data_IF_280327659767
#
_entry.id   IF_280327659767
#
_cell.length_a   1.000
_cell.length_b   1.000
_cell.length_c   1.000
_cell.angle_alpha   90.00
_cell.angle_beta   90.00
_cell.angle_gamma   90.00
#
_symmetry.space_group_name_H-M   'P 1'
#
loop_
_entity.id
_entity.type
_entity.pdbx_description
1 polymer ?
#
# COMPACT_ATOMS: atom_id res chain seq x y z
N UNK A 1 -8.71 -10.94 -1.00
CA UNK A 1 -7.78 -11.13 -2.16
C UNK A 1 -7.20 -9.64 -1.57
N UNK A 2 -6.22 -9.24 -2.51
CA UNK A 2 -5.01 -7.69 -2.41
C UNK A 2 -5.42 -7.15 -3.62
N UNK A 3 -6.17 -5.85 -4.03
CA UNK A 3 -6.65 -5.36 -4.93
C UNK A 3 -5.73 -4.05 -5.32
N UNK A 4 -5.51 -3.40 -4.54
CA UNK A 4 -4.14 -2.68 -4.46
C UNK A 4 -3.29 -2.44 -3.29
N UNK A 5 -1.76 -2.43 -3.83
CA UNK A 5 -1.02 -1.86 -2.58
C UNK A 5 -0.68 -0.43 -3.60
N UNK A 6 -0.44 0.52 -1.97
CA UNK A 6 -0.22 1.98 -2.87
C UNK A 6 0.98 2.46 -1.65
N UNK A 7 1.96 3.42 -2.21
CA UNK A 7 2.86 3.98 -1.43
C UNK A 7 2.58 5.46 -1.62
N UNK A 8 2.69 6.22 -0.61
CA UNK A 8 2.62 7.72 -0.90
C UNK A 8 2.77 8.36 0.50
N UNK A 9 3.59 9.64 0.10
CA UNK A 9 4.45 10.04 1.09
C UNK A 9 3.09 11.39 2.09
N UNK A 10 3.86 12.25 3.01
CA UNK A 10 3.32 12.97 3.97
C UNK A 10 2.60 13.89 3.19
N UNK A 11 2.14 14.13 1.75
CA UNK A 11 2.04 15.11 0.79
C UNK A 11 1.11 14.47 -0.11
N UNK A 12 0.72 13.07 0.12
CA UNK A 12 -0.48 12.89 -0.62
C UNK A 12 0.42 12.32 -2.44
N UNK A 13 1.91 12.50 -2.67
CA UNK A 13 2.17 12.06 -3.89
C UNK A 13 2.96 10.69 -3.77
N UNK A 14 2.46 10.33 -5.11
CA UNK A 14 2.58 8.42 -4.70
C UNK A 14 3.68 8.34 -5.39
N UNK A 15 4.29 7.43 -5.18
CA UNK A 15 5.53 7.17 -4.94
C UNK A 15 5.62 5.43 -5.59
N UNK A 16 4.29 4.95 -5.36
CA UNK A 16 4.06 3.43 -5.75
C UNK A 16 2.63 3.25 -5.87
N UNK A 17 2.01 3.04 -7.06
CA UNK A 17 0.63 2.65 -7.30
C UNK A 17 0.45 1.46 -8.10
N UNK A 18 0.01 0.18 -7.63
CA UNK A 18 -0.22 -1.21 -7.83
C UNK A 18 -1.58 -1.45 -7.91
N UNK A 19 -2.66 -1.80 -8.75
CA UNK A 19 -3.65 -2.58 -9.26
C UNK A 19 -3.69 -3.71 -9.57
N UNK A 20 -4.57 -4.36 -8.79
CA UNK A 20 -4.69 -6.10 -9.56
C UNK A 20 -5.98 -6.00 -10.20
N UNK A 21 -6.87 -5.22 -9.80
CA UNK A 21 -8.01 -4.97 -11.01
C UNK A 21 -7.94 -4.32 -11.35
N UNK A 22 -8.87 -3.97 -12.61
CA UNK A 22 -8.36 -3.13 -13.80
C UNK A 22 -9.65 -1.73 -13.63
N UNK A 23 -8.89 -0.58 -13.51
CA UNK A 23 -9.30 0.64 -13.10
C UNK A 23 -8.51 2.07 -13.79
N UNK A 24 -9.70 2.58 -14.13
CA UNK A 24 -9.08 3.78 -14.76
C UNK A 24 -8.18 4.60 -14.88
N UNK A 25 -7.35 5.24 -15.29
CA UNK A 25 -6.96 6.21 -14.28
C UNK A 25 -7.06 7.40 -13.52
N UNK A 26 -8.29 7.69 -13.90
CA UNK A 26 -9.23 8.82 -13.08
C UNK A 26 -9.83 8.08 -11.40
N UNK A 27 -10.30 6.73 -11.98
CA UNK A 27 -10.27 5.76 -10.85
C UNK A 27 -9.27 5.92 -9.90
N UNK A 28 -8.39 5.66 -10.42
CA UNK A 28 -7.09 5.35 -9.78
C UNK A 28 -6.31 6.49 -8.42
N UNK A 29 -6.23 7.51 -9.10
CA UNK A 29 -5.90 8.93 -8.42
C UNK A 29 -7.30 9.28 -7.84
N UNK A 30 -8.67 9.10 -8.06
CA UNK A 30 -9.65 9.39 -6.80
C UNK A 30 -9.75 8.43 -5.71
N UNK A 31 -8.93 7.36 -6.10
CA UNK A 31 -8.51 6.15 -4.75
C UNK A 31 -7.52 6.56 -3.99
N UNK A 32 -6.23 6.78 -4.83
CA UNK A 32 -5.52 7.57 -3.99
C UNK A 32 -5.65 8.76 -3.08
N UNK A 33 -6.59 9.53 -3.45
CA UNK A 33 -6.85 10.95 -2.99
C UNK A 33 -7.73 10.78 -1.62
N UNK A 34 -8.80 9.65 -1.76
CA UNK A 34 -9.56 9.47 -0.56
C UNK A 34 -8.60 8.60 0.40
N UNK A 35 -7.89 7.88 -0.11
CA UNK A 35 -7.22 6.94 0.91
C UNK A 35 -6.25 7.77 1.90
N UNK A 36 -5.29 8.83 0.72
CA UNK A 36 -4.38 9.77 1.29
C UNK A 36 -5.28 10.74 2.48
N UNK A 37 -6.60 11.00 1.91
CA UNK A 37 -7.66 11.63 3.30
C UNK A 37 -8.08 11.45 4.24
N UNK A 38 -8.29 10.15 4.22
CA UNK A 38 -8.54 9.15 5.13
C UNK A 38 -7.19 8.75 6.21
N UNK A 39 -5.81 8.08 5.45
CA UNK A 39 -5.04 7.92 6.33
C UNK A 39 -4.38 9.25 7.30
N UNK A 40 -4.12 10.37 6.83
CA UNK A 40 -3.19 11.63 6.96
C UNK A 40 -3.75 12.44 8.08
N UNK A 41 -5.18 11.98 8.47
CA UNK A 41 -5.77 12.87 9.34
C UNK A 41 -5.79 12.58 10.87
N UNK A 42 -4.79 11.23 10.59
CA UNK A 42 -5.10 9.92 12.05
C UNK A 42 -3.78 10.12 12.84
N UNK A 43 -3.67 10.13 13.92
CA UNK A 43 -2.57 10.33 15.10
C UNK A 43 -2.14 8.81 14.70
N UNK A 44 -0.86 8.44 15.31
CA UNK A 44 0.28 7.83 14.95
C UNK A 44 -0.83 6.71 16.14
N UNK A 45 -0.97 6.71 16.88
CA UNK A 45 -1.74 5.84 18.58
C UNK A 45 -3.28 5.28 17.77
N UNK A 46 -3.77 5.59 16.79
CA UNK A 46 -4.85 5.21 16.10
C UNK A 46 -4.69 3.85 15.29
N UNK A 47 -5.95 2.79 15.25
CA UNK A 47 -6.03 2.09 14.76
C UNK A 47 -5.31 1.61 13.15
N UNK A 48 -4.56 0.50 12.98
CA UNK A 48 -4.41 1.23 11.41
C UNK A 48 -5.07 0.07 10.46
N UNK A 49 -6.14 -0.04 10.75
CA UNK A 49 -7.62 -0.89 9.61
C UNK A 49 -8.35 0.49 9.64
N UNK A 50 -8.66 0.55 8.00
CA UNK A 50 -10.15 0.98 7.87
C UNK A 50 -10.64 0.31 7.14
N UNK A 51 -12.30 0.50 7.33
CA UNK A 51 -13.18 0.77 6.68
C UNK A 51 -13.10 1.12 5.33
N UNK A 52 -12.52 1.04 3.94
CA UNK A 52 -12.41 1.76 3.11
C UNK A 52 -13.58 2.52 2.97
N UNK A 53 -13.59 3.84 1.84
CA UNK A 53 -15.26 4.69 1.81
C UNK A 53 -15.59 3.89 0.71
N UNK A 54 -16.57 4.70 0.12
CA UNK A 54 -17.29 3.99 -0.88
C UNK A 54 -17.09 4.10 -2.23
N UNK A 55 -15.71 4.27 -2.69
CA UNK A 55 -15.36 3.95 -3.65
C UNK A 55 -14.32 3.26 -4.24
N UNK A 56 -13.51 2.10 -3.53
CA UNK A 56 -12.89 1.02 -3.79
C UNK A 56 -14.04 -0.42 -3.78
N UNK A 57 -15.12 -0.11 -4.25
CA UNK A 57 -15.57 -1.14 -4.93
C UNK A 57 -17.00 -1.59 -3.77
N UNK A 58 -17.41 -0.57 -3.01
CA UNK A 58 -18.48 -0.99 -2.50
C UNK A 58 -17.88 -1.13 -0.42
N UNK A 59 -18.94 -2.05 0.03
CA UNK A 59 -18.99 -2.41 2.22
C UNK A 59 -18.09 -3.39 2.34
N UNK A 60 -17.09 -4.11 1.23
CA UNK A 60 -16.71 -5.26 1.21
C UNK A 60 -15.05 -5.41 0.98
N UNK A 61 -14.71 -3.53 1.51
CA UNK A 61 -13.34 -3.92 1.59
C UNK A 61 -12.48 -3.28 2.99
N UNK A 62 -11.35 -3.24 2.90
CA UNK A 62 -10.49 -2.80 3.92
C UNK A 62 -9.34 -2.25 3.83
N UNK A 63 -8.64 -1.08 3.83
CA UNK A 63 -7.74 -0.28 4.00
C UNK A 63 -6.80 -0.81 5.11
N UNK A 64 -5.24 -1.32 5.03
CA UNK A 64 -4.59 -1.43 6.33
C UNK A 64 -3.03 -0.63 5.38
N UNK A 65 -2.90 0.01 6.54
CA UNK A 65 -1.51 0.98 6.32
C UNK A 65 -0.82 0.73 7.30
N UNK A 66 0.31 1.41 7.20
CA UNK A 66 1.52 1.41 7.99
C UNK A 66 2.42 2.89 7.75
N UNK A 67 2.51 3.96 8.49
CA UNK A 67 3.75 5.00 8.74
C UNK A 67 5.04 4.18 9.04
N UNK A 68 5.88 4.83 7.73
CA UNK A 68 7.38 4.61 8.48
C UNK A 68 7.86 6.36 7.65
N UNK A 69 8.58 6.34 8.69
CA UNK A 69 9.34 7.72 8.45
C UNK A 69 8.52 9.05 7.42
N UNK A 70 8.64 9.02 6.33
CA UNK A 70 7.80 9.97 5.66
C UNK A 70 6.47 9.73 4.57
N UNK A 71 6.66 8.09 4.54
CA UNK A 71 6.08 7.18 3.59
C UNK A 71 4.95 6.43 4.17
N UNK A 72 3.84 6.39 3.72
CA UNK A 72 2.61 5.77 3.72
C UNK A 72 2.65 4.61 3.08
N UNK A 73 2.56 3.13 3.84
CA UNK A 73 2.71 1.86 3.05
C UNK A 73 0.80 1.74 3.31
N UNK A 74 0.22 1.27 2.05
CA UNK A 74 -1.17 0.93 2.20
C UNK A 74 -1.60 0.14 1.25
N UNK A 75 -1.93 -0.94 1.91
CA UNK A 75 -2.91 -2.31 1.42
C UNK A 75 -4.40 -2.14 1.15
N UNK A 76 -5.08 -2.33 0.02
CA UNK A 76 -6.44 -2.06 -0.25
C UNK A 76 -6.82 -3.92 -0.29
N UNK A 77 -7.17 -4.30 0.49
CA UNK A 77 -7.49 -6.15 0.78
C UNK A 77 -9.18 -6.16 1.22
N UNK A 78 -9.83 -7.08 0.29
CA UNK A 78 -11.09 -7.95 1.05
C UNK A 78 -11.44 -8.19 2.04
N UNK A 79 -12.59 -7.66 2.59
CA UNK A 79 -13.05 -8.00 3.81
C UNK A 79 -12.94 -9.19 4.51
N UNK A 80 -12.31 -10.30 3.93
CA UNK A 80 -12.28 -11.71 4.20
C UNK A 80 -10.59 -11.99 4.53
N UNK A 81 -10.18 -10.99 4.12
CA UNK A 81 -8.89 -11.36 4.61
C UNK A 81 -8.15 -10.75 5.64
N UNK A 82 -6.94 -11.64 7.07
CA UNK A 82 -6.75 -11.08 8.06
C UNK A 82 -5.85 -9.95 8.26
N UNK A 83 -6.28 -9.14 9.22
CA UNK A 83 -5.99 -7.78 9.38
C UNK A 83 -4.64 -7.54 9.48
N UNK A 84 -4.38 -8.52 10.41
CA UNK A 84 -2.99 -9.06 11.31
C UNK A 84 -1.93 -9.50 10.70
N UNK A 85 -2.13 -10.62 9.64
CA UNK A 85 -1.88 -10.94 8.44
C UNK A 85 -1.24 -9.83 7.20
N UNK A 86 -2.33 -8.91 6.76
CA UNK A 86 -1.66 -8.06 5.90
C UNK A 86 -0.44 -6.44 6.51
N UNK A 87 -0.99 -6.92 8.03
CA UNK A 87 0.17 -5.68 8.47
C UNK A 87 1.34 -6.23 8.19
N UNK A 88 1.92 -7.66 9.17
CA UNK A 88 3.16 -8.46 9.12
C UNK A 88 3.43 -8.17 7.48
N UNK A 89 2.44 -8.79 6.50
CA UNK A 89 2.72 -8.64 5.20
C UNK A 89 3.60 -7.35 4.52
N UNK A 90 2.74 -6.18 5.47
CA UNK A 90 3.31 -5.01 4.90
C UNK A 90 5.06 -4.93 6.04
N UNK A 91 5.05 -5.22 6.84
CA UNK A 91 6.12 -5.32 7.25
C UNK A 91 7.69 -5.84 6.80
N UNK A 92 7.17 -7.69 5.83
CA UNK A 92 8.35 -8.00 5.52
C UNK A 92 8.52 -7.29 3.69
N UNK A 93 7.37 -6.55 3.38
CA UNK A 93 7.58 -5.66 2.22
C UNK A 93 8.16 -4.54 3.09
N UNK A 94 8.39 -4.02 3.85
CA UNK A 94 9.25 -2.65 3.88
C UNK A 94 10.48 -3.12 3.80
N UNK A 95 10.84 -4.76 4.79
CA UNK A 95 12.24 -5.07 5.52
C UNK A 95 12.81 -5.63 3.48
N UNK A 96 12.01 -6.22 3.28
CA UNK A 96 12.28 -6.66 1.24
C UNK A 96 12.82 -5.18 0.87
N UNK A 97 12.12 -4.21 0.97
CA UNK A 97 12.72 -2.78 -0.34
C UNK A 97 13.90 -2.92 0.75
N UNK A 98 14.13 -2.87 2.04
CA UNK A 98 15.31 -2.05 2.52
C UNK A 98 16.03 -2.58 2.48
N UNK A 99 16.53 -4.23 2.15
CA UNK A 99 17.44 -5.12 1.92
C UNK A 99 17.53 -4.83 0.46
N UNK A 100 16.97 -4.63 -0.32
CA UNK A 100 17.33 -4.45 -1.70
C UNK A 100 17.99 -3.01 -2.40
N UNK A 101 17.69 -2.32 -1.48
CA UNK A 101 18.36 -1.06 -1.87
C UNK A 101 19.11 -0.64 -0.61
N UNK A 102 19.37 -1.19 0.22
CA UNK A 102 20.57 -0.76 1.24
C UNK A 102 20.40 0.36 1.80
N UNK A 103 19.56 0.13 2.79
CA UNK A 103 18.87 1.56 3.49
C UNK A 103 17.92 2.47 2.65
N UNK A 104 16.80 2.03 2.33
CA UNK A 104 16.02 2.27 1.37
C UNK A 104 15.28 3.95 2.40
N UNK A 105 15.56 5.06 1.14
CA UNK A 105 15.31 6.04 1.29
C UNK A 105 13.87 6.35 0.59
N UNK A 106 12.98 7.55 0.74
CA UNK A 106 11.92 7.92 0.05
C UNK A 106 12.64 8.61 -1.33
N UNK A 107 13.55 8.72 -1.60
CA UNK A 107 14.33 9.05 -2.56
C UNK A 107 14.62 8.09 -3.57
N UNK A 108 15.06 7.04 -3.04
CA UNK A 108 15.11 5.83 -4.12
C UNK A 108 13.97 4.69 -4.63
N UNK A 109 12.73 5.24 -4.11
CA UNK A 109 11.90 4.91 -4.72
C UNK A 109 11.32 5.77 -5.66
N UNK A 110 11.53 7.07 -5.33
CA UNK A 110 11.45 8.06 -6.89
C UNK A 110 12.92 8.18 -7.86
N UNK A 111 13.67 7.63 -7.55
CA UNK A 111 14.66 7.45 -8.60
C UNK A 111 14.47 6.12 -9.48
N UNK A 112 13.68 4.98 -8.66
CA UNK A 112 14.09 3.90 -8.96
C UNK A 112 12.63 3.31 -9.55
N UNK A 113 11.65 3.71 -9.76
CA UNK A 113 10.40 3.71 -9.96
C UNK A 113 10.18 2.27 -10.80
N UNK A 114 10.76 1.95 -11.83
CA UNK A 114 10.61 0.25 -12.58
C UNK A 114 10.91 -0.70 -11.83
N UNK A 115 12.06 -0.16 -10.97
CA UNK A 115 12.42 -1.03 -10.14
C UNK A 115 11.92 -2.14 -8.76
N UNK A 116 11.52 -0.84 -8.29
CA UNK A 116 10.05 -0.68 -7.17
C UNK A 116 8.70 -1.51 -7.84
N UNK A 117 8.14 -0.94 -8.72
CA UNK A 117 7.19 -1.63 -9.45
C UNK A 117 7.40 -3.33 -9.72
N UNK A 118 8.87 -3.63 -10.15
CA UNK A 118 9.00 -4.84 -10.75
C UNK A 118 9.17 -5.65 -9.05
N UNK A 119 9.66 -5.08 -8.25
CA UNK A 119 9.96 -6.07 -6.74
C UNK A 119 8.35 -6.21 -6.74
N UNK A 120 7.55 -5.04 -6.74
CA UNK A 120 6.37 -5.24 -5.87
C UNK A 120 5.54 -6.00 -6.57
N UNK A 121 5.72 -6.45 -7.82
CA UNK A 121 5.18 -7.43 -8.53
C UNK A 121 6.10 -9.03 -7.88
N UNK A 122 7.38 -8.95 -8.26
CA UNK A 122 7.53 -10.54 -7.65
C UNK A 122 7.55 -10.63 -6.15
N UNK A 123 7.36 -9.98 -5.56
CA UNK A 123 6.98 -9.67 -4.10
C UNK A 123 5.64 -10.66 -3.83
N UNK A 124 4.76 -9.97 -4.26
CA UNK A 124 3.35 -10.44 -4.52
C UNK A 124 3.22 -11.82 -5.32
N UNK A 125 3.46 -12.38 -5.78
CA UNK A 125 3.75 -13.80 -6.42
C UNK A 125 4.69 -14.31 -6.00
N UNK A 126 5.71 -14.14 -5.27
CA UNK A 126 6.65 -14.91 -4.28
C UNK A 126 5.98 -14.92 -2.84
N UNK A 127 5.36 -14.24 -2.14
CA UNK A 127 4.42 -14.43 -0.84
C UNK A 127 2.78 -14.84 -1.67
N UNK A 128 2.42 -15.31 -2.37
CA UNK A 128 1.82 -16.08 -2.84
C UNK A 128 1.72 -17.59 -2.84
N UNK A 129 3.54 -18.33 -2.70
CA UNK A 129 3.61 -18.97 -3.27
C UNK A 129 4.44 -19.96 -2.35
N UNK A 130 4.17 -19.13 -0.85
CA UNK A 130 5.23 -19.84 0.26
C UNK A 130 4.10 -19.66 1.05
N UNK A 131 3.24 -21.07 1.83
CA UNK A 131 2.14 -21.35 2.15
C UNK A 131 2.64 -21.62 4.13
#
# INVERSE_FOLDING_TARGET
>A
MIRAVLVFNNHGKPRLMKFYEHYTEDEQQQILKETFQLVSRRDDDVCNFLEGGTLVGGQDYRLIYRHYATLYFVFCVDSSESELGILDLIQVFVEALDKCFENVCELDLIFHVDKVISFSVAFMVEGALHP
#
